data_IF_340643924580
#
_entry.id   IF_340643924580
#
_cell.length_a   1.000
_cell.length_b   1.000
_cell.length_c   1.000
_cell.angle_alpha   90.00
_cell.angle_beta   90.00
_cell.angle_gamma   90.00
#
_symmetry.space_group_name_H-M   'P 1'
#
loop_
_entity.id
_entity.type
_entity.pdbx_description
1 polymer ?
#
# COMPACT_ATOMS: atom_id res chain seq x y z
N UNK A 1 -3.98 10.99 -15.13
CA UNK A 1 -2.53 9.85 -15.35
C UNK A 1 -3.20 9.08 -16.28
N UNK A 2 -2.42 8.61 -17.03
CA UNK A 2 -3.20 7.23 -18.06
C UNK A 2 -2.31 6.10 -18.12
N UNK A 3 -3.60 5.11 -17.37
CA UNK A 3 -3.07 3.91 -17.30
C UNK A 3 -2.47 3.31 -18.00
N UNK A 4 -1.50 2.92 -17.53
CA UNK A 4 -0.06 2.06 -18.51
C UNK A 4 -0.96 0.66 -18.36
N UNK A 5 -2.07 0.68 -19.52
CA UNK A 5 -2.06 -1.02 -19.97
C UNK A 5 -0.86 -1.18 -20.96
N UNK A 6 0.44 -2.34 -19.73
CA UNK A 6 1.03 -3.20 -20.57
C UNK A 6 0.40 -3.45 -21.82
N UNK A 7 0.24 -3.84 -22.94
CA UNK A 7 -0.18 -4.79 -23.83
C UNK A 7 1.07 -5.34 -24.15
N UNK A 8 1.41 -6.63 -23.95
CA UNK A 8 2.82 -7.15 -24.02
C UNK A 8 2.62 -7.86 -25.77
N UNK A 9 2.68 -6.63 -26.53
CA UNK A 9 3.79 -7.50 -27.98
C UNK A 9 4.95 -8.01 -27.71
N UNK A 10 4.52 -9.12 -27.96
CA UNK A 10 6.09 -9.56 -28.30
C UNK A 10 6.73 -9.65 -29.37
N UNK A 11 6.84 -7.95 -29.91
CA UNK A 11 7.51 -8.25 -31.21
C UNK A 11 8.73 -8.99 -31.36
N UNK A 12 8.85 -10.10 -31.29
CA UNK A 12 10.23 -10.71 -31.94
C UNK A 12 10.08 -10.16 -33.66
N UNK A 13 10.77 -9.23 -34.05
CA UNK A 13 10.68 -8.96 -35.40
C UNK A 13 11.28 -10.08 -36.33
N UNK A 14 11.03 -10.92 -36.87
CA UNK A 14 11.36 -11.39 -38.18
C UNK A 14 10.62 -11.54 -38.92
N UNK A 15 10.75 -11.02 -39.95
CA UNK A 15 10.04 -10.84 -41.32
C UNK A 15 10.14 -12.47 -42.11
N UNK A 16 9.34 -13.09 -41.33
CA UNK A 16 8.74 -14.24 -42.50
C UNK A 16 7.12 -14.48 -42.35
N UNK A 17 6.68 -13.88 -42.61
CA UNK A 17 4.60 -14.51 -42.96
C UNK A 17 4.48 -15.13 -42.54
N UNK A 18 4.15 -15.62 -41.05
CA UNK A 18 3.31 -17.18 -41.26
C UNK A 18 2.32 -17.29 -41.93
N UNK A 19 2.20 -17.99 -43.18
CA UNK A 19 0.88 -18.19 -44.03
C UNK A 19 0.26 -19.11 -42.49
N UNK A 20 -0.46 -18.15 -41.82
CA UNK A 20 -1.43 -18.77 -41.32
C UNK A 20 -1.96 -20.07 -40.90
N UNK A 21 -2.40 -21.13 -41.01
CA UNK A 21 -2.54 -22.24 -41.37
C UNK A 21 -4.56 -21.71 -41.53
N UNK A 22 -5.21 -21.91 -42.23
CA UNK A 22 -6.37 -21.64 -42.20
C UNK A 22 -7.03 -21.98 -40.85
N UNK A 23 -7.72 -21.28 -40.02
CA UNK A 23 -8.71 -22.06 -38.97
C UNK A 23 -7.55 -21.10 -37.12
N UNK A 24 -6.61 -21.10 -37.73
CA UNK A 24 -6.15 -20.57 -36.18
C UNK A 24 -6.65 -18.99 -35.74
N UNK A 25 -6.50 -18.66 -34.74
CA UNK A 25 -7.13 -17.78 -34.29
C UNK A 25 -5.89 -17.29 -33.23
N UNK A 26 -6.12 -15.96 -33.15
CA UNK A 26 -4.87 -15.17 -32.26
C UNK A 26 -5.63 -15.40 -30.26
N UNK A 27 -4.83 -15.59 -29.73
CA UNK A 27 -5.30 -15.25 -27.97
C UNK A 27 -4.52 -14.25 -27.50
N UNK A 28 -5.07 -13.46 -26.60
CA UNK A 28 -4.27 -12.45 -25.91
C UNK A 28 -4.33 -12.33 -24.78
N UNK A 29 -3.32 -11.66 -23.89
CA UNK A 29 -3.95 -11.49 -21.99
C UNK A 29 -3.73 -9.75 -21.95
N UNK A 30 -4.41 -9.29 -21.08
CA UNK A 30 -4.98 -8.26 -20.93
C UNK A 30 -4.96 -7.94 -19.37
N UNK A 31 -3.46 -7.71 -19.14
CA UNK A 31 -3.84 -7.09 -17.19
C UNK A 31 -2.74 -6.29 -16.71
N UNK A 32 -2.82 -5.70 -15.68
CA UNK A 32 -2.13 -4.99 -14.99
C UNK A 32 -1.00 -5.80 -14.12
N UNK A 33 0.16 -5.58 -14.82
CA UNK A 33 1.78 -6.44 -15.09
C UNK A 33 2.18 -6.26 -13.13
N UNK A 34 1.73 -4.85 -12.52
CA UNK A 34 2.29 -4.64 -11.07
C UNK A 34 1.12 -5.52 -9.97
N UNK A 35 0.69 -5.82 -10.55
CA UNK A 35 -0.82 -6.45 -9.90
C UNK A 35 -0.54 -7.91 -9.84
N UNK A 36 0.16 -8.78 -11.10
CA UNK A 36 0.43 -9.93 -11.20
C UNK A 36 0.74 -10.38 -12.50
N UNK A 37 1.07 -11.99 -12.98
CA UNK A 37 1.13 -11.78 -14.66
C UNK A 37 0.32 -13.06 -15.15
N UNK A 38 0.05 -13.04 -16.15
CA UNK A 38 -0.69 -13.99 -16.79
C UNK A 38 0.45 -14.57 -17.97
N UNK A 39 0.29 -16.20 -17.97
CA UNK A 39 0.91 -16.88 -18.88
C UNK A 39 0.14 -17.90 -19.82
N UNK A 40 -0.08 -17.74 -20.91
CA UNK A 40 -0.86 -18.28 -21.90
C UNK A 40 -0.10 -19.68 -22.25
N UNK A 41 -0.80 -20.51 -22.54
CA UNK A 41 0.40 -21.60 -23.28
C UNK A 41 1.00 -21.19 -24.72
N UNK A 42 -0.29 -20.69 -24.98
CA UNK A 42 0.12 -20.69 -26.69
C UNK A 42 -1.17 -19.17 -26.99
N UNK A 43 -0.09 -18.70 -28.25
CA UNK A 43 -0.67 -17.04 -28.17
C UNK A 43 -1.97 -17.38 -29.68
N UNK A 44 -2.31 -18.36 -29.82
CA UNK A 44 -3.11 -19.35 -31.38
C UNK A 44 -3.55 -20.28 -30.95
N UNK A 45 -4.76 -20.52 -31.44
CA UNK A 45 -5.92 -21.84 -31.29
C UNK A 45 -6.68 -21.74 -32.17
N UNK A 46 -7.25 -23.43 -32.48
CA UNK A 46 -7.95 -23.57 -33.89
C UNK A 46 -9.42 -24.05 -32.65
N UNK A 47 -10.81 -23.13 -33.63
CA UNK A 47 -11.68 -23.65 -32.97
C UNK A 47 -11.96 -24.96 -32.55
N UNK A 48 -12.51 -25.07 -30.99
CA UNK A 48 -12.74 -26.31 -30.08
C UNK A 48 -11.71 -26.66 -29.57
N UNK A 49 -9.81 -26.64 -29.49
CA UNK A 49 -9.27 -26.77 -28.80
C UNK A 49 -9.08 -25.87 -27.72
N UNK A 50 -9.05 -26.83 -26.43
CA UNK A 50 -8.81 -26.43 -25.24
C UNK A 50 -7.56 -25.31 -25.15
N UNK A 51 -7.62 -24.01 -24.51
CA UNK A 51 -7.14 -22.82 -23.98
C UNK A 51 -6.27 -22.57 -22.76
N UNK A 52 -5.03 -23.39 -22.31
CA UNK A 52 -4.50 -23.31 -20.93
C UNK A 52 -4.20 -21.58 -20.68
N UNK A 53 -4.23 -21.49 -19.34
CA UNK A 53 -3.70 -20.56 -19.28
C UNK A 53 -3.40 -20.44 -17.32
N UNK A 54 -2.22 -19.74 -16.96
CA UNK A 54 -1.97 -19.87 -15.60
C UNK A 54 -2.11 -17.74 -15.63
N UNK A 55 -2.22 -17.85 -14.32
CA UNK A 55 -2.67 -16.54 -13.42
C UNK A 55 -1.94 -16.63 -12.00
N UNK A 56 -0.77 -15.56 -11.94
CA UNK A 56 0.08 -15.27 -10.66
C UNK A 56 0.01 -14.11 -10.00
N UNK A 57 -0.81 -14.16 -8.94
CA UNK A 57 -1.01 -12.66 -8.50
C UNK A 57 -0.14 -12.03 -7.55
N UNK A 58 0.43 -10.83 -8.04
CA UNK A 58 1.61 -10.69 -6.69
C UNK A 58 0.78 -10.26 -5.61
N UNK A 59 1.59 -10.48 -4.28
CA UNK A 59 1.71 -10.58 -3.12
C UNK A 59 0.29 -9.35 -2.45
N UNK A 60 -0.12 -10.04 -1.78
CA UNK A 60 -1.71 -9.81 -1.47
C UNK A 60 -3.07 -9.32 -2.16
N UNK A 61 -2.59 -10.11 -3.50
CA UNK A 61 -3.61 -9.63 -4.38
C UNK A 61 -4.20 -10.68 -4.76
N UNK A 62 -5.51 -10.84 -5.35
CA UNK A 62 -6.36 -12.42 -5.64
C UNK A 62 -6.63 -12.02 -6.82
N UNK A 63 -6.61 -13.37 -8.15
CA UNK A 63 -7.23 -13.21 -9.23
C UNK A 63 -8.44 -12.87 -9.58
N UNK A 64 -9.03 -12.10 -9.73
CA UNK A 64 -10.91 -12.24 -9.99
C UNK A 64 -10.90 -13.23 -11.37
N UNK A 65 -12.21 -13.88 -11.43
CA UNK A 65 -12.63 -14.34 -12.09
C UNK A 65 -12.45 -13.90 -13.94
N UNK A 66 -11.25 -14.54 -14.82
CA UNK A 66 -11.24 -14.39 -16.06
C UNK A 66 -12.26 -14.02 -17.04
N UNK A 67 -12.10 -12.81 -17.46
CA UNK A 67 -12.87 -12.40 -18.50
C UNK A 67 -12.76 -13.11 -19.97
N UNK A 68 -12.78 -13.97 -21.12
CA UNK A 68 -12.65 -13.82 -21.83
C UNK A 68 -13.17 -13.81 -23.23
N UNK A 69 -12.80 -12.68 -24.38
CA UNK A 69 -13.94 -11.49 -25.12
C UNK A 69 -13.31 -12.18 -26.26
N UNK A 70 -14.16 -12.39 -27.46
CA UNK A 70 -13.83 -12.70 -28.71
C UNK A 70 -14.10 -11.07 -29.52
N UNK A 71 -13.07 -11.09 -30.67
CA UNK A 71 -12.80 -9.62 -31.33
C UNK A 71 -14.24 -9.09 -32.16
N UNK A 72 -15.30 -10.20 -32.11
CA UNK A 72 -16.30 -9.58 -32.74
C UNK A 72 -17.46 -9.32 -31.30
N UNK A 73 -17.00 -9.26 -29.93
CA UNK A 73 -17.25 -8.81 -28.99
C UNK A 73 -18.26 -9.78 -27.89
N UNK A 74 -18.40 -10.88 -28.34
CA UNK A 74 -18.76 -11.88 -27.16
C UNK A 74 -18.39 -12.64 -26.20
N UNK A 75 -18.47 -12.79 -24.92
CA UNK A 75 -18.25 -13.96 -24.12
C UNK A 75 -18.16 -15.18 -24.10
N UNK A 76 -16.79 -15.18 -24.05
CA UNK A 76 -16.66 -17.17 -23.42
C UNK A 76 -16.32 -18.02 -22.16
N UNK A 77 -16.66 -18.61 -21.74
CA UNK A 77 -17.05 -19.12 -20.66
C UNK A 77 -15.55 -19.69 -20.16
N UNK A 78 -14.60 -18.69 -19.19
CA UNK A 78 -13.64 -19.64 -18.52
C UNK A 78 -14.36 -20.30 -17.45
N UNK A 79 -13.14 -21.29 -16.87
CA UNK A 79 -13.45 -22.21 -16.55
C UNK A 79 -11.62 -22.52 -15.37
N UNK A 80 -12.06 -22.41 -14.07
CA UNK A 80 -11.05 -22.55 -13.24
C UNK A 80 -10.73 -24.27 -13.43
N UNK A 81 -9.23 -24.83 -13.27
CA UNK A 81 -8.65 -26.06 -13.24
C UNK A 81 -8.16 -26.42 -12.06
N UNK A 82 -8.03 -25.60 -11.20
CA UNK A 82 -7.42 -25.74 -9.88
C UNK A 82 -6.68 -24.23 -9.40
N UNK A 83 -5.84 -24.48 -8.47
CA UNK A 83 -4.41 -23.54 -7.96
C UNK A 83 -3.73 -24.13 -6.78
N UNK A 84 -2.18 -24.58 -7.49
CA UNK A 84 -1.07 -24.69 -6.70
C UNK A 84 -0.35 -23.99 -6.58
N UNK A 85 0.12 -23.30 -5.18
CA UNK A 85 1.55 -22.58 -5.19
C UNK A 85 1.00 -21.19 -5.15
N UNK A 86 0.22 -20.88 -4.76
CA UNK A 86 -0.33 -19.16 -5.55
C UNK A 86 -0.71 -19.40 -6.70
N UNK A 87 -0.26 -20.09 -8.14
CA UNK A 87 -0.30 -20.04 -9.13
C UNK A 87 -2.23 -20.75 -9.74
N UNK A 88 -2.83 -19.66 -9.92
CA UNK A 88 -3.94 -20.12 -10.31
C UNK A 88 -4.10 -20.64 -11.96
N UNK A 89 -4.88 -21.35 -12.47
CA UNK A 89 -4.82 -22.44 -13.72
C UNK A 89 -6.22 -22.43 -14.52
N UNK A 90 -6.69 -22.00 -15.35
CA UNK A 90 -7.40 -21.85 -16.18
C UNK A 90 -7.86 -22.19 -17.40
N UNK A 91 -8.46 -22.36 -18.28
CA UNK A 91 -9.14 -22.72 -19.60
C UNK A 91 -10.12 -22.28 -20.30
N UNK A 92 -9.99 -22.35 -21.96
CA UNK A 92 -11.79 -22.22 -22.45
C UNK A 92 -11.31 -22.84 -23.54
N UNK A 93 -12.91 -23.17 -24.30
CA UNK A 93 -12.98 -23.31 -25.28
C UNK A 93 -12.57 -22.62 -26.76
N UNK A 94 -11.63 -22.63 -27.41
CA UNK A 94 -11.34 -21.68 -28.78
C UNK A 94 -12.83 -21.37 -29.42
N UNK A 95 -13.05 -19.94 -29.69
CA UNK A 95 -13.55 -20.13 -30.52
C UNK A 95 -13.60 -19.83 -31.83
N UNK A 96 -14.22 -19.29 -33.41
CA UNK A 96 -14.16 -19.44 -34.15
C UNK A 96 -13.08 -17.98 -34.85
N UNK A 97 -12.41 -17.34 -33.88
CA UNK A 97 -12.39 -15.42 -33.35
C UNK A 97 -11.17 -15.88 -33.04
N UNK A 98 -10.49 -14.66 -32.79
CA UNK A 98 -9.52 -13.71 -32.03
C UNK A 98 -9.98 -14.08 -30.27
N UNK A 99 -9.12 -14.00 -29.33
CA UNK A 99 -9.44 -13.93 -27.96
C UNK A 99 -8.82 -12.98 -27.50
N UNK A 100 -9.22 -12.14 -26.01
CA UNK A 100 -8.39 -11.63 -25.28
C UNK A 100 -8.83 -12.55 -24.02
N UNK A 101 -7.96 -12.38 -22.96
CA UNK A 101 -8.14 -13.21 -21.63
C UNK A 101 -7.94 -11.56 -21.08
N UNK A 102 -9.26 -11.42 -20.42
CA UNK A 102 -8.45 -10.16 -19.43
C UNK A 102 -8.85 -10.62 -17.65
N UNK A 103 -7.22 -10.18 -17.29
CA UNK A 103 -7.74 -10.37 -15.57
C UNK A 103 -7.08 -9.22 -15.06
N UNK A 104 -7.94 -9.35 -14.01
CA UNK A 104 -8.37 -8.34 -13.09
C UNK A 104 -7.89 -8.54 -11.56
N UNK A 105 -7.43 -8.17 -10.67
CA UNK A 105 -7.08 -8.52 -9.08
C UNK A 105 -7.29 -7.53 -8.38
N UNK A 106 -7.98 -8.58 -6.99
CA UNK A 106 -8.56 -7.66 -5.93
C UNK A 106 -7.53 -7.83 -4.89
N UNK A 107 -7.07 -6.37 -4.20
CA UNK A 107 -6.58 -6.15 -3.11
C UNK A 107 -6.80 -6.28 -1.63
N UNK A 108 -6.58 -6.14 -0.92
CA UNK A 108 -6.80 -6.64 0.81
C UNK A 108 -8.33 -5.80 0.99
N UNK A 109 -8.36 -4.66 0.13
CA UNK A 109 -8.79 -3.58 0.83
C UNK A 109 -9.70 -3.08 -0.59
N UNK A 110 -10.67 -2.73 -0.49
CA UNK A 110 -12.10 -1.98 -1.73
C UNK A 110 -11.80 -0.43 -2.12
N UNK A 111 -11.14 -0.13 -0.76
CA UNK A 111 -10.88 1.28 -1.10
C UNK A 111 -9.85 1.82 -1.10
N UNK A 112 -8.51 0.89 -1.26
CA UNK A 112 -7.60 1.51 -1.46
C UNK A 112 -7.15 0.46 -3.07
N UNK A 113 -7.20 1.82 -3.93
CA UNK A 113 -7.22 1.44 -5.72
C UNK A 113 -5.87 1.25 -5.61
N UNK A 114 -5.30 0.27 -6.76
CA UNK A 114 -4.21 -0.26 -7.09
C UNK A 114 -3.12 0.96 -7.72
N UNK A 115 -4.31 1.78 -8.19
CA UNK A 115 -3.68 3.55 -8.86
C UNK A 115 -3.40 4.82 -7.76
N UNK A 116 -3.71 4.09 -6.84
CA UNK A 116 -3.49 5.24 -5.40
C UNK A 116 -1.83 5.49 -5.33
N UNK A 117 -1.79 6.73 -5.04
CA UNK A 117 -0.10 6.92 -4.56
C UNK A 117 0.88 6.12 -2.96
N UNK A 118 -0.84 5.89 -2.76
CA UNK A 118 -0.53 5.43 -1.07
C UNK A 118 -0.48 3.64 -1.17
N UNK A 119 -1.17 3.27 -2.28
CA UNK A 119 -1.29 1.61 -2.70
C UNK A 119 0.05 0.90 -1.70
N UNK A 120 0.68 1.11 -2.50
CA UNK A 120 2.03 0.50 -2.20
C UNK A 120 2.50 0.70 -0.72
N UNK A 121 2.40 1.19 0.02
CA UNK A 121 2.90 1.92 1.16
C UNK A 121 1.49 1.15 2.21
N UNK A 122 0.31 1.59 1.81
CA UNK A 122 -0.53 0.94 2.74
C UNK A 122 -0.50 -0.67 2.71
N UNK A 123 -0.18 -1.22 1.55
CA UNK A 123 -0.40 -3.04 1.92
C UNK A 123 1.00 -3.42 2.43
N UNK A 124 2.19 -2.47 2.30
CA UNK A 124 3.21 -2.55 3.00
C UNK A 124 2.99 -2.57 4.99
N UNK A 125 2.46 -1.60 4.73
CA UNK A 125 2.08 -1.47 6.49
C UNK A 125 1.32 -2.70 6.90
N UNK A 126 0.23 -2.76 5.82
CA UNK A 126 -0.76 -4.33 6.09
C UNK A 126 -0.06 -4.90 5.94
N UNK A 127 1.38 -5.49 5.56
CA UNK A 127 1.59 -6.95 5.57
C UNK A 127 2.49 -6.68 6.42
N UNK A 128 3.13 -5.73 7.18
CA UNK A 128 4.10 -5.61 7.98
C UNK A 128 2.93 -6.22 9.09
N UNK A 129 2.21 -5.76 9.56
CA UNK A 129 1.22 -5.87 10.82
C UNK A 129 1.43 -4.79 11.52
N UNK A 130 2.03 -3.42 10.84
CA UNK A 130 1.89 -1.91 11.53
C UNK A 130 0.75 -1.64 11.48
N UNK A 131 0.09 -1.53 10.36
CA UNK A 131 -1.58 -1.12 10.63
C UNK A 131 -2.75 -2.44 10.03
N UNK A 132 -4.14 -1.79 10.73
CA UNK A 132 -4.85 -2.89 10.00
C UNK A 132 -5.92 -2.14 9.64
N UNK A 133 -6.49 -2.75 8.86
CA UNK A 133 -8.26 -2.19 8.39
C UNK A 133 -9.02 -1.73 9.52
N UNK A 134 -10.17 -0.92 9.12
CA UNK A 134 -10.93 -0.21 9.78
C UNK A 134 -12.62 -0.77 9.81
N UNK A 135 -12.59 -1.86 9.19
CA UNK A 135 -13.48 -2.71 8.53
C UNK A 135 -13.38 -3.74 7.54
N UNK A 136 -14.87 -4.68 7.91
CA UNK A 136 -14.19 -5.45 6.32
C UNK A 136 -13.88 -5.04 5.13
N UNK A 137 -12.79 -5.32 4.66
CA UNK A 137 -12.09 -5.10 3.44
C UNK A 137 -12.03 -3.10 3.31
N UNK A 138 -11.96 -2.78 4.28
CA UNK A 138 -11.79 -1.22 4.39
C UNK A 138 -10.18 -0.97 5.36
N UNK A 139 -9.70 -0.39 4.68
CA UNK A 139 -8.94 0.93 5.30
C UNK A 139 -8.81 2.13 5.85
N UNK A 140 -9.40 2.92 4.91
CA UNK A 140 -10.20 3.89 5.40
C UNK A 140 -8.95 4.89 5.20
N UNK A 141 -8.67 4.98 3.74
CA UNK A 141 -7.19 6.00 3.45
C UNK A 141 -7.26 7.20 3.98
N UNK A 142 -8.03 8.07 3.74
CA UNK A 142 -8.20 9.72 3.70
C UNK A 142 -8.90 9.65 5.34
N UNK A 143 -9.43 8.58 6.23
CA UNK A 143 -9.46 8.85 7.91
C UNK A 143 -8.46 9.23 8.37
N UNK A 144 -8.45 10.48 9.16
CA UNK A 144 -7.53 10.91 10.50
C UNK A 144 -6.80 9.90 10.70
N UNK A 145 -5.57 9.66 10.98
CA UNK A 145 -4.80 9.12 11.67
C UNK A 145 -4.68 9.87 13.69
N UNK A 146 -5.09 9.24 14.38
CA UNK A 146 -4.98 9.35 15.84
C UNK A 146 -4.10 9.36 16.52
N UNK A 147 -3.28 10.14 17.88
CA UNK A 147 -2.27 9.71 18.21
C UNK A 147 -2.56 8.36 18.82
N UNK A 148 -3.75 7.80 19.35
CA UNK A 148 -3.45 6.78 19.74
C UNK A 148 -2.82 4.94 18.74
N UNK A 149 -3.34 5.76 17.35
CA UNK A 149 -3.06 4.90 16.45
C UNK A 149 -1.14 4.64 16.40
N UNK A 150 -1.37 6.36 16.32
CA UNK A 150 0.25 5.92 16.03
C UNK A 150 1.36 5.30 17.19
N UNK A 151 0.80 5.71 18.54
CA UNK A 151 1.74 5.09 19.81
C UNK A 151 1.36 3.59 19.37
N UNK A 152 0.53 2.84 19.29
CA UNK A 152 -0.23 1.46 19.10
C UNK A 152 1.14 0.62 17.94
N UNK A 153 1.31 1.75 17.03
CA UNK A 153 1.90 0.64 16.06
C UNK A 153 3.50 1.05 16.46
N UNK A 154 4.09 2.34 17.09
CA UNK A 154 5.67 2.15 17.32
C UNK A 154 5.52 1.14 18.72
N UNK A 155 4.61 0.91 19.32
CA UNK A 155 4.52 -0.19 20.63
C UNK A 155 4.98 -1.22 19.96
N UNK A 156 4.26 -1.79 18.99
CA UNK A 156 4.42 -2.97 18.00
C UNK A 156 5.56 -3.23 17.66
N UNK A 157 6.40 -1.88 16.81
CA UNK A 157 7.48 -2.15 16.38
C UNK A 157 8.73 -2.07 17.67
N UNK A 158 8.30 -1.86 18.84
CA UNK A 158 9.55 -2.35 19.87
C UNK A 158 9.28 -3.62 20.59
N UNK A 159 8.41 -4.28 19.95
CA UNK A 159 8.16 -5.78 20.45
C UNK A 159 6.91 -5.70 21.53
N UNK A 160 6.24 -4.32 21.38
CA UNK A 160 5.10 -4.63 22.22
C UNK A 160 5.50 -4.68 23.98
N UNK A 161 6.75 -4.18 24.42
CA UNK A 161 7.12 -4.62 25.65
C UNK A 161 5.86 -4.10 26.63
N UNK A 162 6.06 -4.86 27.53
CA UNK A 162 4.97 -4.54 28.94
C UNK A 162 5.04 -3.42 29.27
N UNK A 163 4.41 -2.18 29.60
CA UNK A 163 4.28 -1.35 30.14
C UNK A 163 2.98 -1.01 31.43
N UNK A 164 3.19 -0.73 32.43
CA UNK A 164 1.82 -0.32 33.39
C UNK A 164 1.97 1.11 33.37
N UNK A 165 1.14 1.97 33.47
CA UNK A 165 0.60 3.15 34.32
C UNK A 165 1.34 4.13 33.46
N UNK A 166 0.23 4.78 32.49
CA UNK A 166 0.53 5.82 31.88
C UNK A 166 0.44 7.43 32.49
N UNK A 167 -0.31 7.51 33.47
CA UNK A 167 -0.37 8.61 33.90
C UNK A 167 -1.48 9.78 33.45
N UNK A 168 -1.90 9.34 32.58
CA UNK A 168 -2.85 10.07 31.70
C UNK A 168 -4.35 10.20 32.45
N UNK A 169 -4.99 11.21 32.82
CA UNK A 169 -6.59 11.05 32.90
C UNK A 169 -7.56 11.06 31.99
N UNK A 170 -7.19 10.65 30.68
CA UNK A 170 -8.25 10.31 29.68
C UNK A 170 -7.58 9.18 29.21
N UNK A 171 -7.15 8.48 29.66
CA UNK A 171 -6.25 7.23 29.12
C UNK A 171 -6.99 5.74 30.06
N UNK A 172 -7.76 5.32 29.90
CA UNK A 172 -8.56 3.63 30.67
C UNK A 172 -7.65 2.99 30.51
N UNK A 173 -7.49 2.12 31.82
CA UNK A 173 -6.36 0.85 31.64
C UNK A 173 -7.12 -0.01 30.85
N UNK A 174 -8.24 -0.08 30.73
CA UNK A 174 -8.54 -1.09 29.90
C UNK A 174 -8.55 -1.12 28.32
N UNK A 175 -8.04 0.44 27.66
CA UNK A 175 -8.07 0.55 26.71
C UNK A 175 -7.17 0.15 25.60
N UNK A 176 -7.48 -0.71 24.70
CA UNK A 176 -6.54 -1.35 23.56
C UNK A 176 -5.09 -0.63 23.35
N UNK A 177 -4.97 0.41 23.55
CA UNK A 177 -3.81 1.39 23.61
C UNK A 177 -2.87 1.93 24.55
N UNK A 178 -3.83 1.42 26.09
CA UNK A 178 -2.97 2.13 27.41
C UNK A 178 -1.41 1.26 27.59
N UNK A 179 -1.41 0.17 27.39
CA UNK A 179 0.24 -0.17 27.44
C UNK A 179 1.10 0.75 26.84
N UNK A 180 0.26 1.10 25.13
CA UNK A 180 1.21 1.57 24.49
C UNK A 180 1.42 2.98 24.61
N UNK A 181 0.35 3.81 25.23
CA UNK A 181 0.81 4.90 25.77
C UNK A 181 1.39 5.11 27.23
N UNK A 182 1.24 4.32 28.27
CA UNK A 182 2.78 4.19 29.01
C UNK A 182 4.35 3.74 28.31
N UNK A 183 4.11 2.98 27.47
CA UNK A 183 5.49 2.36 27.41
C UNK A 183 6.14 3.79 26.39
N UNK A 184 5.51 4.58 25.39
CA UNK A 184 5.92 5.44 24.75
C UNK A 184 5.86 7.25 26.06
N UNK A 185 5.06 6.82 26.52
CA UNK A 185 5.67 8.48 27.69
C UNK A 185 6.61 7.92 28.73
N UNK A 186 7.28 6.48 29.10
CA UNK A 186 7.79 6.42 29.95
C UNK A 186 9.26 6.02 28.67
N UNK A 187 9.23 6.02 27.58
CA UNK A 187 10.42 6.15 26.97
C UNK A 187 10.41 7.78 26.22
N UNK A 188 9.84 8.39 26.24
CA UNK A 188 10.15 9.98 26.22
C UNK A 188 9.72 10.29 24.01
N UNK A 189 8.77 9.35 24.21
CA UNK A 189 8.26 9.00 22.56
C UNK A 189 7.43 10.05 22.68
N UNK A 190 6.24 9.77 23.38
CA UNK A 190 5.06 10.95 23.25
C UNK A 190 5.39 11.87 24.93
N UNK A 191 4.66 12.88 24.68
CA UNK A 191 4.37 13.86 25.88
C UNK A 191 2.95 13.93 26.23
N UNK A 192 2.31 14.19 27.33
CA UNK A 192 0.75 14.55 27.16
C UNK A 192 0.96 16.11 27.17
N UNK A 193 -0.11 16.76 27.01
CA UNK A 193 -0.66 17.92 27.37
C UNK A 193 -0.42 18.26 29.08
N UNK A 194 -0.63 20.24 29.08
CA UNK A 194 -0.48 20.47 30.62
C UNK A 194 -1.12 20.12 31.45
N UNK A 195 -2.67 19.80 30.75
CA UNK A 195 -3.70 19.53 31.56
C UNK A 195 -3.69 17.75 32.14
N UNK A 196 -2.65 17.05 31.59
CA UNK A 196 -2.87 16.00 32.26
C UNK A 196 -3.24 15.22 31.44
N UNK A 197 -3.92 15.46 30.13
CA UNK A 197 -4.53 14.18 28.98
C UNK A 197 -3.47 14.29 28.04
N UNK A 198 -3.98 12.58 27.46
CA UNK A 198 -2.80 12.20 26.67
C UNK A 198 -4.11 13.17 24.90
N UNK A 199 -5.41 13.01 25.28
CA UNK A 199 -6.09 13.01 23.93
C UNK A 199 -6.10 11.62 23.09
N UNK A 200 -6.23 10.48 23.14
CA UNK A 200 -6.18 9.83 22.34
C UNK A 200 -6.81 9.32 20.72
N UNK A 201 -7.93 10.52 21.23
CA UNK A 201 -8.73 10.02 19.81
C UNK A 201 -8.17 11.12 19.04
N UNK A 202 -7.93 12.61 19.65
CA UNK A 202 -7.22 13.51 18.28
C UNK A 202 -6.45 12.91 17.42
N UNK A 203 -7.35 13.15 16.66
CA UNK A 203 -6.28 13.74 15.06
C UNK A 203 -4.63 14.34 15.48
N UNK A 204 -4.45 13.38 14.93
CA UNK A 204 -2.63 13.72 15.24
C UNK A 204 -1.97 14.61 14.04
N UNK A 205 -1.17 15.61 14.07
CA UNK A 205 -0.68 16.81 12.86
C UNK A 205 0.18 15.84 11.98
N UNK A 206 1.22 16.63 10.80
CA UNK A 206 1.86 15.93 10.13
C UNK A 206 3.25 16.29 11.02
N UNK A 207 3.42 17.46 11.74
CA UNK A 207 4.33 18.35 12.20
C UNK A 207 4.51 16.76 13.50
N UNK A 208 3.50 16.82 14.56
CA UNK A 208 3.33 16.35 15.11
C UNK A 208 3.78 14.60 15.16
N UNK A 209 3.34 14.08 13.79
CA UNK A 209 3.87 12.79 13.46
C UNK A 209 4.86 12.41 13.08
N UNK A 210 6.22 13.69 12.93
CA UNK A 210 7.41 13.54 12.47
C UNK A 210 7.88 13.84 13.67
N UNK A 211 7.37 14.81 14.75
CA UNK A 211 7.79 14.79 16.24
C UNK A 211 7.84 13.39 16.81
N UNK A 212 7.26 12.63 16.72
CA UNK A 212 7.36 11.28 17.44
C UNK A 212 8.01 10.21 16.84
N UNK A 213 8.09 10.56 15.43
CA UNK A 213 8.90 9.43 14.97
C UNK A 213 10.79 9.98 15.15
N UNK A 214 10.57 11.07 14.83
CA UNK A 214 12.08 11.34 15.42
C UNK A 214 12.49 11.27 17.04
N UNK A 215 11.58 11.43 18.17
CA UNK A 215 12.03 10.87 19.53
C UNK A 215 12.10 9.27 19.39
N UNK A 216 10.74 8.46 18.56
CA UNK A 216 11.46 7.38 18.71
C UNK A 216 12.50 6.88 18.29
N UNK A 217 12.92 7.34 17.08
CA UNK A 217 14.38 7.26 16.18
C UNK A 217 15.91 7.63 17.21
N UNK A 218 15.76 8.69 18.10
CA UNK A 218 16.32 8.80 18.68
C UNK A 218 16.57 8.17 19.93
N UNK A 219 15.36 7.43 20.63
CA UNK A 219 15.25 6.97 21.77
C UNK A 219 15.94 5.12 21.64
N UNK A 220 15.99 4.67 19.63
CA UNK A 220 16.44 3.22 19.73
C UNK A 220 18.15 3.75 18.82
N UNK A 221 18.32 4.81 19.23
CA UNK A 221 19.66 5.12 18.66
C UNK A 221 19.67 5.09 16.89
N UNK A 222 18.68 5.48 16.32
CA UNK A 222 19.20 5.61 14.99
C UNK A 222 19.92 6.93 14.91
N UNK A 223 20.76 7.20 13.76
CA UNK A 223 20.95 8.25 13.32
C UNK A 223 20.00 9.32 12.71
N UNK A 224 19.75 10.79 13.19
CA UNK A 224 18.82 11.63 12.80
C UNK A 224 19.55 13.29 12.64
N UNK A 225 21.08 12.77 12.27
CA UNK A 225 21.93 13.75 11.59
C UNK A 225 21.35 14.25 10.19
N UNK A 226 20.25 13.27 9.52
CA UNK A 226 19.58 14.07 8.22
C UNK A 226 18.62 15.07 8.08
N UNK A 227 18.93 16.25 7.44
CA UNK A 227 18.89 17.05 7.66
C UNK A 227 18.33 18.36 6.36
N UNK A 228 16.82 17.96 6.14
CA UNK A 228 16.12 18.40 4.77
C UNK A 228 15.86 20.11 5.00
N UNK A 229 15.66 20.75 3.41
CA UNK A 229 15.74 22.33 3.52
C UNK A 229 14.24 22.41 3.40
N UNK A 230 13.71 23.24 4.68
CA UNK A 230 12.41 23.19 4.64
C UNK A 230 12.01 24.42 4.25
N UNK A 231 12.94 25.39 3.48
CA UNK A 231 12.63 27.10 2.87
C UNK A 231 12.31 26.14 1.42
N UNK A 232 12.75 25.47 0.98
CA UNK A 232 12.28 24.55 -0.38
C UNK A 232 10.53 24.56 -0.45
N UNK A 233 9.90 24.48 0.57
CA UNK A 233 8.50 24.47 0.66
C UNK A 233 7.37 25.91 1.35
N UNK A 234 6.68 26.38 0.63
CA UNK A 234 6.38 27.73 0.62
C UNK A 234 5.47 27.83 1.55
N UNK A 235 5.25 26.58 2.37
CA UNK A 235 4.45 26.71 4.07
C UNK A 235 5.50 26.39 4.81
N UNK A 236 7.04 26.73 4.89
CA UNK A 236 7.95 26.53 5.68
C UNK A 236 7.63 27.33 6.88
N UNK A 237 7.04 28.51 6.74
CA UNK A 237 6.74 29.24 8.12
C UNK A 237 5.77 29.14 8.76
N UNK A 238 4.88 27.93 8.77
CA UNK A 238 3.99 27.50 9.37
C UNK A 238 4.50 26.44 9.98
N UNK A 239 5.84 25.81 10.16
CA UNK A 239 6.50 24.82 10.83
C UNK A 239 6.46 25.72 12.20
N UNK A 240 6.04 24.67 13.36
CA UNK A 240 5.73 25.17 14.75
C UNK A 240 6.86 24.75 15.36
N UNK A 241 8.25 25.88 16.06
CA UNK A 241 9.77 25.64 16.42
C UNK A 241 9.72 24.62 17.32
N UNK A 242 8.84 24.16 18.23
CA UNK A 242 9.14 22.82 18.49
C UNK A 242 9.09 21.38 17.49
N UNK A 243 8.70 21.43 15.97
CA UNK A 243 8.51 20.44 15.20
C UNK A 243 9.91 20.79 14.40
N UNK A 244 10.43 21.72 14.48
CA UNK A 244 11.43 22.01 13.09
C UNK A 244 12.79 21.11 13.35
N UNK A 245 12.93 21.20 14.03
CA UNK A 245 14.24 19.55 14.09
C UNK A 245 13.81 18.61 13.29
N UNK A 246 12.66 18.00 14.02
CA UNK A 246 11.42 16.51 13.49
C UNK A 246 11.47 16.95 12.20
N UNK A 247 10.97 18.19 11.43
CA UNK A 247 10.89 18.25 10.19
C UNK A 247 11.80 18.19 9.57
N UNK A 248 13.19 18.62 9.72
CA UNK A 248 14.40 19.07 8.90
C UNK A 248 15.02 17.40 8.96
N UNK A 249 14.55 16.51 10.12
CA UNK A 249 14.86 15.74 9.93
C UNK A 249 14.06 14.44 8.87
N UNK A 250 12.07 14.39 9.13
CA UNK A 250 11.60 13.99 8.65
C UNK A 250 11.74 13.79 7.05
N UNK A 251 11.83 15.44 6.64
CA UNK A 251 12.06 15.59 5.63
C UNK A 251 13.56 14.63 4.87
N UNK A 252 14.49 15.27 5.34
CA UNK A 252 16.26 14.59 4.75
C UNK A 252 16.24 13.48 5.05
N UNK A 253 15.48 12.60 5.40
CA UNK A 253 15.69 10.86 5.44
C UNK A 253 14.66 10.26 4.94
N UNK A 254 13.87 11.48 3.88
CA UNK A 254 12.47 10.57 3.50
C UNK A 254 11.31 10.45 3.94
N UNK A 255 11.20 10.74 5.22
CA UNK A 255 10.48 10.05 5.94
C UNK A 255 9.56 11.12 5.66
N UNK A 256 9.23 12.04 5.80
CA UNK A 256 7.98 13.40 5.14
C UNK A 256 8.46 13.16 3.92
N UNK A 257 7.61 13.37 2.80
CA UNK A 257 7.48 13.97 1.53
C UNK A 257 6.46 15.61 1.62
N UNK A 258 6.58 16.12 0.97
CA UNK A 258 5.76 17.25 0.75
C UNK A 258 4.36 16.74 -0.11
N UNK A 259 3.11 17.65 0.00
CA UNK A 259 2.13 17.43 -0.99
C UNK A 259 2.50 18.50 -2.40
N UNK A 260 1.49 18.34 -2.76
CA UNK A 260 0.96 19.53 -3.99
C UNK A 260 1.33 20.92 -3.22
N UNK A 261 0.76 21.40 -1.78
CA UNK A 261 0.21 22.24 -1.19
C UNK A 261 1.24 22.58 -0.28
N UNK A 262 2.45 21.77 0.02
CA UNK A 262 3.74 22.21 0.83
C UNK A 262 4.08 20.88 1.90
N UNK A 263 4.35 21.43 2.83
CA UNK A 263 4.70 20.23 4.06
C UNK A 263 3.18 20.30 4.99
N UNK A 264 2.38 20.84 5.01
CA UNK A 264 1.47 21.17 5.62
C UNK A 264 1.28 20.56 6.85
N UNK A 265 2.05 21.14 7.61
CA UNK A 265 2.66 20.72 8.63
C UNK A 265 1.87 20.43 10.13
N UNK A 266 0.40 21.45 10.13
CA UNK A 266 -0.49 21.70 11.11
C UNK A 266 -1.56 20.85 10.51
N UNK A 267 -1.89 20.21 9.27
CA UNK A 267 -2.51 19.47 8.89
C UNK A 267 -2.68 18.24 9.46
N UNK A 268 -4.27 17.90 9.51
CA UNK A 268 -4.11 16.42 10.11
C UNK A 268 -3.39 15.16 9.27
N UNK A 269 -2.73 14.60 9.50
CA UNK A 269 -2.36 13.31 8.64
C UNK A 269 -3.38 12.47 8.56
N UNK A 270 -3.64 11.83 7.46
CA UNK A 270 -4.37 10.79 6.92
C UNK A 270 -3.39 9.44 7.39
N UNK A 271 -4.72 8.67 7.33
CA UNK A 271 -4.30 6.79 7.66
C UNK A 271 -3.12 6.57 6.46
N UNK A 272 -3.84 7.11 5.11
CA UNK A 272 -2.58 6.68 4.10
C UNK A 272 -1.12 7.65 4.40
N UNK A 273 -1.37 8.87 4.71
CA UNK A 273 -0.03 9.55 4.70
C UNK A 273 0.46 8.91 6.03
N UNK A 274 0.04 8.35 7.10
CA UNK A 274 0.59 8.26 7.92
C UNK A 274 1.17 6.49 7.41
N UNK A 275 0.68 5.35 7.08
CA UNK A 275 1.10 4.45 6.39
C UNK A 275 2.46 4.40 5.56
N UNK A 276 2.47 5.31 4.89
CA UNK A 276 3.45 6.00 4.37
C UNK A 276 4.38 6.44 4.87
N UNK A 277 4.66 7.41 5.90
CA UNK A 277 5.43 7.78 6.65
C UNK A 277 6.33 6.92 7.71
N UNK A 278 5.17 5.94 7.64
CA UNK A 278 5.34 4.31 8.57
C UNK A 278 6.58 3.61 7.90
N UNK A 279 6.03 3.41 6.94
CA UNK A 279 6.78 2.42 6.26
C UNK A 279 8.27 2.62 5.97
N UNK A 280 8.78 4.40 5.63
CA UNK A 280 9.64 5.46 5.10
C UNK A 280 10.60 5.16 6.66
N UNK A 281 9.73 5.29 7.65
CA UNK A 281 10.36 5.24 8.62
C UNK A 281 10.95 3.69 8.89
N UNK A 282 10.16 2.65 8.81
CA UNK A 282 10.73 0.95 9.00
C UNK A 282 12.21 0.78 8.13
N UNK A 283 11.68 1.21 7.04
CA UNK A 283 13.78 1.24 6.07
C UNK A 283 14.09 1.69 6.88
N UNK A 284 14.35 3.33 7.33
CA UNK A 284 15.21 3.41 7.92
C UNK A 284 16.44 2.95 9.43
N UNK A 285 15.27 2.22 10.00
CA UNK A 285 15.24 1.79 11.17
C UNK A 285 15.35 0.12 11.80
N UNK A 286 15.21 -0.69 10.35
CA UNK A 286 14.95 -2.05 9.85
C UNK A 286 16.46 -2.51 9.61
#
# INVERSE_FOLDING_TARGET
>A
MKKRVLSILLAAALLCSPVLASGSHAVTAEFDSALGSVALETDKGVAGDNIYFTVTPSAMYTPENPKITTASGSAVQCYASGSENGVYKYYFSMPDDAVTVTVSFAGPFDDVAASEWFSAEVLRAYSAGLMTGTGERLFSPNAPATRAMLVTILHRLAGSPEAEGGGFSDVSESAYYAAAVAWASKNGVVEGYEDGSFRPDQPITREQLAAVLYRYAMSRGVDVTASGDLAAYADAGSVSSWAADAMRWATGAGVLSGTANGLEPQGTATRAQAAAMLVRFTDLVG
#
